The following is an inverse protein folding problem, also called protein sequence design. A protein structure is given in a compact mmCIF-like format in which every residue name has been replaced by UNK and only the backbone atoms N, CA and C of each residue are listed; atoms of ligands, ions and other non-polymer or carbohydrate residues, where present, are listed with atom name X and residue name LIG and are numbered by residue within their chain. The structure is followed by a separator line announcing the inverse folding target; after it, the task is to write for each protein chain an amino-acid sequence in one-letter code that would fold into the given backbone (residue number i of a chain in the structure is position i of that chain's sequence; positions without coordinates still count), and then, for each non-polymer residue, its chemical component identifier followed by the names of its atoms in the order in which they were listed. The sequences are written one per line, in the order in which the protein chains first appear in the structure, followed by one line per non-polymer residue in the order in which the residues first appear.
data_IF_905900832109
#
_entry.id   IF_905900832109
#
_cell.length_a   1.000
_cell.length_b   1.000
_cell.length_c   1.000
_cell.angle_alpha   90.00
_cell.angle_beta   90.00
_cell.angle_gamma   90.00
#
_symmetry.space_group_name_H-M   'P 1'
#
loop_
_entity.id
_entity.type
_entity.pdbx_description
1 polymer ?
#
# COMPACT_ATOMS: atom_id res chain seq x y z
N UNK A 1 -18.05 2.78 1.36
CA UNK A 1 -18.71 1.71 1.64
C UNK A 1 -17.62 0.49 0.83
N UNK A 2 -17.81 1.40 -0.96
CA UNK A 2 -16.72 -0.07 -1.42
C UNK A 2 -14.76 0.25 -0.91
N UNK A 3 -14.72 1.55 -0.38
CA UNK A 3 -13.16 1.99 0.29
C UNK A 3 -13.13 1.24 1.13
N UNK A 4 -13.96 1.54 2.36
CA UNK A 4 -13.78 0.35 3.35
C UNK A 4 -13.29 -0.98 3.17
N UNK A 5 -14.02 -1.29 2.47
CA UNK A 5 -13.96 -2.85 2.02
C UNK A 5 -12.88 -3.15 1.19
N UNK A 6 -12.32 -2.23 0.13
CA UNK A 6 -10.38 -2.70 -0.19
C UNK A 6 -10.00 -2.03 0.51
N UNK A 7 -10.03 -1.30 1.63
CA UNK A 7 -8.82 -1.52 2.66
C UNK A 7 -8.93 -2.61 3.52
N UNK A 8 -10.08 -2.94 4.17
CA UNK A 8 -10.06 -4.21 4.41
C UNK A 8 -9.50 -5.50 3.68
N UNK A 9 -9.62 -5.60 2.60
CA UNK A 9 -8.78 -6.58 1.72
C UNK A 9 -7.80 -6.93 1.71
N UNK A 10 -7.37 -5.73 1.87
CA UNK A 10 -5.74 -4.95 1.41
C UNK A 10 -5.12 -5.15 2.80
N UNK A 11 -5.69 -5.44 3.95
CA UNK A 11 -5.03 -5.21 5.32
C UNK A 11 -4.67 -6.27 5.60
N UNK A 12 -3.25 -7.02 6.28
CA UNK A 12 -2.73 -7.78 6.32
C UNK A 12 -2.71 -8.46 7.74
N UNK A 13 -3.59 -7.57 8.92
CA UNK A 13 -3.75 -7.74 10.06
C UNK A 13 -2.83 -6.59 11.13
N UNK A 14 -1.49 -5.83 10.51
CA UNK A 14 -0.45 -5.57 10.65
C UNK A 14 -0.95 -3.63 9.94
N UNK A 15 -1.08 -3.75 8.64
CA UNK A 15 -0.76 -2.61 7.62
C UNK A 15 -1.83 -2.76 6.44
N UNK A 16 -2.10 -1.40 6.34
CA UNK A 16 -2.38 -1.49 4.96
C UNK A 16 -1.68 -1.99 3.94
N UNK A 17 -1.56 -2.34 3.25
CA UNK A 17 -0.49 -2.68 1.82
C UNK A 17 -0.79 -2.35 0.51
N UNK A 18 -0.86 -0.80 -0.08
CA UNK A 18 -1.06 -1.11 -0.97
C UNK A 18 -0.27 -0.85 -2.21
N UNK A 19 0.81 -1.69 -2.05
CA UNK A 19 1.87 -2.38 -2.94
C UNK A 19 0.82 -3.50 -3.42
N UNK A 20 0.14 -4.03 -3.00
CA UNK A 20 -0.71 -5.34 -3.56
C UNK A 20 -1.86 -4.38 -4.58
N UNK A 21 -2.49 -3.35 -4.14
CA UNK A 21 -2.94 -2.46 -5.66
C UNK A 21 -1.86 -2.18 -6.06
N UNK A 22 -0.69 -1.73 -6.38
CA UNK A 22 -0.02 -1.41 -7.17
C UNK A 22 0.65 -2.36 -8.40
N UNK A 23 0.72 -3.59 -7.83
CA UNK A 23 0.86 -5.06 -8.21
C UNK A 23 -0.36 -5.65 -8.79
N UNK A 24 -1.95 -4.91 -8.39
CA UNK A 24 -2.74 -5.79 -9.54
C UNK A 24 -3.15 -5.12 -10.75
N UNK A 25 -2.43 -3.79 -10.67
CA UNK A 25 -2.79 -2.65 -11.67
C UNK A 25 -1.92 -3.23 -12.95
N UNK A 26 -0.97 -3.42 -13.24
CA UNK A 26 -0.75 -4.00 -14.80
C UNK A 26 -1.57 -5.31 -15.05
N UNK A 27 -2.09 -5.84 -13.78
CA UNK A 27 -3.37 -7.36 -14.51
C UNK A 27 -4.33 -7.09 -14.72
N UNK A 28 -4.80 -5.82 -14.06
CA UNK A 28 -6.01 -5.03 -14.35
C UNK A 28 -6.07 -4.40 -16.13
N UNK A 29 -4.83 -3.89 -16.15
CA UNK A 29 -4.20 -3.38 -17.55
C UNK A 29 -4.47 -4.54 -19.17
N UNK A 30 -4.15 -5.36 -18.95
CA UNK A 30 -3.92 -6.23 -19.31
C UNK A 30 -5.01 -7.19 -19.89
N UNK A 31 -6.03 -7.33 -18.77
CA UNK A 31 -7.74 -7.48 -18.99
C UNK A 31 -8.09 -6.92 -19.83
N UNK A 32 -7.98 -5.75 -19.17
CA UNK A 32 -8.39 -4.21 -20.14
C UNK A 32 -8.38 -3.91 -21.39
N UNK A 33 -7.08 -4.34 -21.76
CA UNK A 33 -6.48 -4.30 -22.79
C UNK A 33 -6.99 -5.37 -24.14
N UNK A 34 -6.77 -6.86 -23.28
CA UNK A 34 -7.92 -8.06 -24.37
C UNK A 34 -9.32 -7.47 -24.45
N UNK A 35 -10.00 -7.31 -23.41
CA UNK A 35 -11.37 -6.75 -23.70
C UNK A 35 -11.73 -5.35 -24.82
N UNK A 36 -10.64 -4.65 -25.25
CA UNK A 36 -10.34 -3.50 -26.12
C UNK A 36 -9.65 -4.02 -27.34
N UNK A 37 -9.18 -5.12 -27.59
CA UNK A 37 -8.91 -5.92 -28.57
C UNK A 37 -9.89 -7.15 -29.25
N UNK A 38 -10.43 -7.74 -28.35
CA UNK A 38 -11.67 -8.56 -28.90
C UNK A 38 -12.67 -7.97 -29.35
N UNK A 39 -13.78 -8.79 -30.22
CA UNK A 39 -15.14 -8.35 -30.49
C UNK A 39 -15.80 -9.60 -31.03
N UNK A 40 -15.34 -10.36 -30.37
CA UNK A 40 -16.18 -12.04 -30.36
C UNK A 40 -17.23 -12.33 -28.91
N UNK A 41 -16.62 -11.49 -28.09
CA UNK A 41 -17.49 -12.13 -26.61
C UNK A 41 -18.01 -10.80 -26.14
N UNK A 42 -19.05 -10.88 -25.63
CA UNK A 42 -19.83 -9.97 -24.56
C UNK A 42 -20.45 -11.09 -23.04
N UNK A 43 -19.87 -10.55 -22.11
CA UNK A 43 -19.30 -11.42 -20.71
C UNK A 43 -20.49 -10.15 -20.15
N UNK A 44 -21.43 -11.10 -19.44
CA UNK A 44 -22.64 -10.76 -18.24
C UNK A 44 -22.76 -11.70 -17.01
N UNK A 45 -22.59 -10.59 -15.98
CA UNK A 45 -22.94 -11.46 -15.17
C UNK A 45 -21.77 -11.89 -14.57
N UNK A 46 -20.42 -11.90 -15.03
CA UNK A 46 -19.22 -12.45 -14.65
C UNK A 46 -18.67 -11.82 -13.81
N UNK A 47 -17.07 -11.92 -13.23
CA UNK A 47 -16.84 -11.52 -12.23
C UNK A 47 -15.40 -11.37 -12.04
N UNK A 48 -14.61 -10.39 -11.43
CA UNK A 48 -13.08 -10.44 -11.32
C UNK A 48 -12.43 -10.71 -9.97
N UNK A 49 -12.21 -11.98 -9.97
CA UNK A 49 -11.28 -12.12 -8.51
C UNK A 49 -9.99 -11.76 -8.18
N UNK A 50 -9.87 -10.98 -7.14
CA UNK A 50 -8.72 -10.53 -6.74
C UNK A 50 -7.99 -11.71 -5.53
N UNK A 51 -6.96 -12.06 -6.04
CA UNK A 51 -6.21 -13.02 -4.84
C UNK A 51 -5.00 -12.15 -4.59
N UNK A 52 -4.28 -12.20 -3.31
CA UNK A 52 -3.04 -12.04 -2.77
C UNK A 52 -2.69 -13.02 -1.99
N UNK A 53 -1.10 -12.98 -1.53
CA UNK A 53 -1.01 -13.70 -0.38
C UNK A 53 -0.52 -12.71 0.61
N UNK A 54 -1.49 -13.06 1.85
CA UNK A 54 -0.99 -11.90 3.26
C UNK A 54 -0.04 -12.33 3.80
N UNK A 55 0.77 -13.27 4.04
CA UNK A 55 1.79 -13.65 4.77
C UNK A 55 3.11 -13.36 4.31
N UNK A 56 2.91 -13.01 2.75
CA UNK A 56 4.11 -12.77 1.79
C UNK A 56 4.64 -11.34 2.31
N UNK A 57 6.14 -11.42 2.65
CA UNK A 57 6.72 -10.00 2.55
C UNK A 57 6.50 -9.32 0.76
N UNK A 58 6.76 -10.00 -0.21
CA UNK A 58 6.13 -9.49 -1.68
C UNK A 58 4.79 -9.81 -2.14
N UNK A 59 4.58 -8.67 -2.98
CA UNK A 59 2.96 -8.50 -3.78
C UNK A 59 2.87 -9.99 -4.69
N UNK A 60 2.50 -11.17 -4.32
CA UNK A 60 2.00 -11.96 -4.84
C UNK A 60 1.05 -12.18 -5.14
N UNK A 61 0.42 -11.28 -6.35
CA UNK A 61 -0.93 -11.14 -6.30
C UNK A 61 -1.43 -12.38 -8.20
N UNK A 62 -3.07 -12.32 -8.16
CA UNK A 62 -3.79 -12.72 -9.52
C UNK A 62 -4.50 -11.99 -9.17
N UNK A 63 -5.23 -11.72 -10.62
CA UNK A 63 -5.95 -11.27 -11.14
C UNK A 63 -6.87 -11.79 -12.27
N UNK A 64 -8.21 -12.61 -11.91
CA UNK A 64 -8.49 -13.58 -13.18
C UNK A 64 -10.21 -13.40 -13.08
N UNK A 65 -10.48 -13.26 -14.43
CA UNK A 65 -12.28 -13.72 -14.81
C UNK A 65 -12.77 -14.80 -14.11
N UNK A 66 -14.16 -14.90 -13.17
CA UNK A 66 -14.49 -15.79 -13.39
C UNK A 66 -15.99 -16.13 -13.59
N UNK A 67 -16.67 -16.94 -13.39
CA UNK A 67 -18.51 -16.90 -14.11
C UNK A 67 -18.57 -16.60 -15.22
N UNK A 68 -18.65 -17.57 -16.14
CA UNK A 68 -18.90 -17.57 -17.34
C UNK A 68 -20.13 -17.55 -18.28
N UNK A 69 -20.34 -17.95 -17.21
CA UNK A 69 -22.29 -19.03 -18.13
C UNK A 69 -22.84 -17.92 -18.48
N UNK A 70 -23.38 -17.03 -18.37
CA UNK A 70 -23.61 -15.73 -19.49
C UNK A 70 -22.78 -15.22 -20.14
N UNK A 71 -21.85 -15.74 -20.97
CA UNK A 71 -20.74 -15.28 -22.07
C UNK A 71 -21.68 -15.28 -23.60
N UNK A 72 -21.71 -14.39 -23.69
CA UNK A 72 -22.79 -14.18 -25.67
C UNK A 72 -21.53 -14.21 -26.77
N UNK A 73 -21.79 -14.53 -27.75
CA UNK A 73 -20.93 -14.79 -29.07
C UNK A 73 -21.48 -13.30 -30.14
N UNK A 74 -20.89 -12.57 -30.15
CA UNK A 74 -20.77 -11.03 -31.07
C UNK A 74 -20.29 -11.72 -32.45
N UNK A 75 -21.12 -11.37 -33.10
CA UNK A 75 -21.25 -11.53 -34.89
C UNK A 75 -20.97 -10.19 -35.36
N UNK A 76 -21.40 -8.68 -35.19
CA UNK A 76 -21.15 -7.61 -35.45
C UNK A 76 -20.16 -7.10 -35.32
N UNK A 77 -18.98 -7.12 -34.60
CA UNK A 77 -17.79 -6.95 -34.39
C UNK A 77 -17.78 -5.65 -33.21
N UNK A 78 -18.89 -5.94 -32.46
CA UNK A 78 -19.15 -5.13 -31.54
C UNK A 78 -18.09 -5.18 -30.29
N UNK A 79 -17.93 -4.29 -29.59
CA UNK A 79 -16.78 -4.30 -28.27
C UNK A 79 -17.93 -4.56 -27.18
N UNK A 80 -17.48 -5.28 -26.23
CA UNK A 80 -18.16 -5.21 -24.33
C UNK A 80 -17.99 -3.63 -23.87
N UNK A 81 -18.54 -2.53 -24.58
CA UNK A 81 -18.12 -1.57 -23.79
C UNK A 81 -18.42 -1.36 -22.02
N UNK A 82 -19.56 -2.10 -21.75
CA UNK A 82 -19.87 -2.16 -20.13
C UNK A 82 -18.70 -2.80 -19.71
N UNK A 83 -18.09 -3.73 -19.92
CA UNK A 83 -16.97 -4.43 -19.48
C UNK A 83 -15.87 -3.95 -19.56
N UNK A 84 -15.60 -2.59 -20.55
CA UNK A 84 -14.39 -2.06 -20.82
C UNK A 84 -14.72 -0.82 -19.49
N UNK A 85 -15.86 0.10 -19.78
CA UNK A 85 -16.25 0.99 -18.68
C UNK A 85 -16.13 0.36 -16.91
N UNK A 86 -16.59 -0.81 -16.84
CA UNK A 86 -16.37 -1.10 -15.42
C UNK A 86 -14.52 -1.72 -14.88
N UNK A 87 -14.12 -2.20 -16.08
CA UNK A 87 -12.62 -2.28 -16.05
C UNK A 87 -11.90 -0.96 -15.79
N UNK A 88 -12.69 0.15 -16.72
CA UNK A 88 -11.87 1.50 -16.31
C UNK A 88 -12.20 2.10 -15.03
N UNK A 89 -13.38 1.73 -14.78
CA UNK A 89 -13.84 2.21 -13.07
C UNK A 89 -12.69 1.53 -12.27
N UNK A 90 -12.91 0.59 -11.82
CA UNK A 90 -12.08 -0.21 -11.15
C UNK A 90 -10.47 0.35 -11.28
N UNK A 91 -10.28 0.41 -12.24
CA UNK A 91 -8.84 0.88 -12.37
C UNK A 91 -8.60 2.12 -12.10
N UNK A 92 -9.33 3.21 -11.90
CA UNK A 92 -8.98 4.62 -11.57
C UNK A 92 -9.87 4.55 -10.02
N UNK A 93 -10.67 3.61 -9.42
CA UNK A 93 -10.39 3.44 -8.24
C UNK A 93 -9.37 3.00 -7.35
N UNK A 94 -8.86 2.25 -7.90
CA UNK A 94 -7.32 1.36 -7.72
C UNK A 94 -6.30 2.64 -7.04
N UNK A 95 -6.24 2.95 -8.42
CA UNK A 95 -5.50 4.43 -8.73
C UNK A 95 -5.60 5.66 -7.77
N UNK A 96 -6.80 6.23 -7.35
CA UNK A 96 -7.19 6.88 -6.19
C UNK A 96 -6.85 6.88 -5.01
N UNK A 97 -7.03 4.85 -4.81
CA UNK A 97 -6.75 4.92 -2.97
C UNK A 97 -4.84 4.50 -3.03
N UNK A 98 -4.37 4.10 -3.97
CA UNK A 98 -2.78 4.21 -3.79
C UNK A 98 -2.41 5.60 -3.96
N UNK A 99 -3.18 7.00 -4.44
CA UNK A 99 -2.74 8.11 -4.14
C UNK A 99 -3.26 8.66 -2.57
N UNK A 100 -4.37 8.38 -2.50
CA UNK A 100 -4.51 8.25 -0.85
C UNK A 100 -3.50 7.87 0.10
N UNK A 101 -3.25 6.76 -0.20
CA UNK A 101 -2.04 6.05 1.02
C UNK A 101 -0.78 6.55 0.78
N UNK A 102 -0.49 6.92 -0.60
CA UNK A 102 0.42 7.95 -0.44
C UNK A 102 0.77 9.14 0.17
N UNK A 103 -0.60 9.19 0.37
CA UNK A 103 -0.62 11.22 0.77
C UNK A 103 -0.93 10.87 2.46
N UNK A 104 -0.87 9.77 2.82
CA UNK A 104 -1.11 9.40 4.40
C UNK A 104 0.56 9.02 4.64
N UNK A 105 1.47 8.77 3.88
CA UNK A 105 2.56 8.50 4.14
C UNK A 105 3.31 9.84 3.69
N UNK A 106 2.61 11.20 4.08
CA UNK A 106 3.69 12.12 4.34
C UNK A 106 3.73 11.86 6.10
N UNK A 107 4.40 11.23 6.44
CA UNK A 107 5.00 11.65 7.93
C UNK A 107 6.41 12.10 6.94
N UNK A 108 6.66 13.15 7.73
CA UNK A 108 8.44 13.60 7.32
C UNK A 108 9.37 13.07 7.83
N UNK A 109 10.43 12.58 7.03
CA UNK A 109 11.71 11.99 7.75
C UNK A 109 12.05 12.36 8.82
N UNK A 110 12.13 11.63 9.98
CA UNK A 110 12.99 11.63 11.10
C UNK A 110 14.52 12.77 11.02
N UNK A 111 14.11 13.87 11.51
CA UNK A 111 15.06 15.21 11.92
C UNK A 111 16.17 14.44 13.18
N UNK A 112 16.85 13.75 12.16
CA UNK A 112 17.68 13.16 13.71
C UNK A 112 18.69 14.50 13.70
N UNK A 113 19.16 14.28 15.28
CA UNK A 113 19.93 15.18 15.95
C UNK A 113 20.50 14.12 16.68
N UNK A 114 21.79 14.01 16.71
CA UNK A 114 22.89 13.27 17.67
C UNK A 114 22.95 13.98 18.96
N UNK A 115 22.62 13.57 20.11
CA UNK A 115 22.46 13.93 21.29
C UNK A 115 23.31 13.41 22.33
N UNK A 116 23.34 13.42 23.86
CA UNK A 116 23.75 13.46 24.60
C UNK A 116 22.61 13.40 25.96
N UNK A 117 22.29 12.44 26.12
CA UNK A 117 21.45 11.48 27.18
C UNK A 117 21.71 12.06 28.86
N UNK A 118 21.17 13.19 29.26
CA UNK A 118 21.48 13.16 30.78
C UNK A 118 20.48 13.19 31.51
N UNK A 119 19.62 11.42 31.24
CA UNK A 119 18.88 10.98 31.99
C UNK A 119 18.80 9.64 31.48
N UNK A 120 18.65 9.01 32.40
CA UNK A 120 18.23 7.27 32.03
C UNK A 120 16.83 7.32 30.76
N UNK A 121 17.25 6.92 29.35
CA UNK A 121 16.47 7.01 27.96
C UNK A 121 16.69 5.87 27.56
N UNK A 122 15.68 4.99 27.37
CA UNK A 122 15.28 3.81 26.37
C UNK A 122 15.70 4.39 25.11
N UNK A 123 15.57 2.95 23.85
CA UNK A 123 15.66 3.34 22.83
C UNK A 123 14.54 2.72 22.30
N UNK A 124 13.68 4.01 21.90
CA UNK A 124 12.03 3.53 20.85
C UNK A 124 12.12 2.36 19.59
N UNK A 125 13.15 1.95 19.76
CA UNK A 125 13.16 0.92 18.55
C UNK A 125 13.54 -0.39 19.35
N UNK A 126 14.50 -0.89 20.17
CA UNK A 126 14.98 -2.13 20.64
C UNK A 126 14.62 -2.25 22.04
N UNK A 127 13.78 -1.04 22.73
CA UNK A 127 13.71 -0.70 23.90
C UNK A 127 14.53 -1.16 24.91
N UNK A 128 16.10 -1.16 24.66
CA UNK A 128 17.35 -1.54 25.69
C UNK A 128 17.90 0.08 25.76
N UNK A 129 18.45 0.20 26.27
CA UNK A 129 18.80 1.33 27.58
C UNK A 129 19.90 2.09 26.43
N UNK A 130 19.71 3.71 26.55
CA UNK A 130 20.60 4.09 25.74
C UNK A 130 21.96 4.74 26.52
N UNK A 131 22.85 4.21 26.85
CA UNK A 131 24.19 4.13 27.70
C UNK A 131 25.45 4.96 27.50
N UNK A 132 26.01 5.23 28.74
CA UNK A 132 27.43 5.99 28.02
C UNK A 132 27.90 7.04 28.83
N UNK A 133 29.06 7.33 28.80
CA UNK A 133 29.50 8.29 30.34
C UNK A 133 29.80 9.36 29.84
N UNK A 134 30.20 9.39 28.81
CA UNK A 134 31.26 10.76 28.37
C UNK A 134 30.68 10.97 26.97
N UNK A 135 30.07 10.46 26.16
CA UNK A 135 30.03 10.62 24.56
C UNK A 135 28.22 10.99 23.86
N UNK A 136 28.35 11.41 22.92
CA UNK A 136 26.83 11.26 22.38
C UNK A 136 26.70 9.79 22.50
N UNK A 137 25.41 9.05 23.37
CA UNK A 137 24.85 8.42 23.13
C UNK A 137 24.02 7.59 21.77
N UNK A 138 23.54 8.39 21.30
CA UNK A 138 22.10 8.31 20.42
C UNK A 138 21.69 9.48 19.82
N UNK A 139 20.32 8.94 18.94
CA UNK A 139 20.10 10.37 18.31
C UNK A 139 18.41 10.61 18.89
N UNK A 140 18.14 11.51 18.31
CA UNK A 140 16.80 12.53 18.92
C UNK A 140 16.21 12.64 17.53
N UNK A 141 15.10 12.74 17.72
CA UNK A 141 14.17 13.56 16.48
C UNK A 141 13.79 14.94 16.60
N UNK A 142 13.87 15.73 15.97
CA UNK A 142 13.62 16.97 16.54
C UNK A 142 12.27 17.51 16.11
N UNK A 143 11.76 16.66 15.92
CA UNK A 143 10.50 17.21 15.43
C UNK A 143 9.58 17.38 17.13
N UNK A 144 9.29 18.41 17.29
CA UNK A 144 8.55 18.70 18.94
C UNK A 144 7.36 17.62 19.16
N UNK A 145 6.84 16.96 18.50
CA UNK A 145 5.60 16.00 18.50
C UNK A 145 6.57 14.54 18.79
N UNK A 146 7.51 14.23 18.19
CA UNK A 146 7.77 13.19 18.30
C UNK A 146 9.50 13.04 19.07
N UNK A 147 8.89 11.96 20.27
CA UNK A 147 9.56 11.51 21.71
C UNK A 147 10.72 10.59 21.11
N UNK A 148 11.42 9.82 19.76
CA UNK A 148 11.74 8.93 19.61
C UNK A 148 13.26 9.58 19.82
N UNK A 149 13.63 8.57 20.58
CA UNK A 149 15.10 8.21 21.11
C UNK A 149 15.64 6.98 20.67
N UNK A 150 16.28 6.78 19.86
CA UNK A 150 16.98 6.08 19.26
C UNK A 150 18.88 5.22 19.59
N UNK A 151 19.03 4.44 19.58
CA UNK A 151 20.40 4.01 19.37
C UNK A 151 21.14 4.65 18.14
N UNK A 152 22.90 4.64 18.13
CA UNK A 152 23.28 4.62 16.82
C UNK A 152 23.18 4.16 15.75
N UNK A 153 23.20 2.86 15.93
CA UNK A 153 22.55 2.10 15.04
C UNK A 153 21.22 1.86 15.02
N UNK A 154 20.42 1.56 15.79
CA UNK A 154 18.78 1.58 15.53
C UNK A 154 18.41 3.10 14.78
N UNK A 155 19.23 3.86 14.60
CA UNK A 155 18.59 5.25 13.90
C UNK A 155 17.89 4.57 12.17
N UNK A 156 19.20 3.90 11.46
CA UNK A 156 18.90 3.07 10.61
C UNK A 156 17.53 2.35 9.78
N UNK A 157 16.84 1.89 11.02
CA UNK A 157 16.21 0.69 11.57
C UNK A 157 14.74 1.39 11.50
N UNK A 158 14.98 2.13 11.54
CA UNK A 158 12.92 2.97 11.69
C UNK A 158 13.04 4.03 10.53
N UNK A 159 11.42 3.70 10.01
CA UNK A 159 10.87 4.07 8.89
C UNK A 159 10.83 5.57 9.34
N UNK A 160 10.96 5.71 8.14
CA UNK A 160 11.05 7.32 7.63
C UNK A 160 9.46 8.28 7.91
N UNK A 161 9.00 7.73 8.51
CA UNK A 161 7.46 7.89 9.23
C UNK A 161 7.53 8.45 10.39
N UNK A 162 7.92 10.37 10.27
CA UNK A 162 7.46 10.90 11.58
C UNK A 162 6.40 11.21 12.14
N UNK A 163 5.73 10.58 13.00
CA UNK A 163 4.56 10.77 13.51
C UNK A 163 3.87 11.86 14.02
N UNK A 164 4.93 12.63 14.19
CA UNK A 164 4.79 14.39 14.55
C UNK A 164 3.95 15.02 13.34
N UNK A 165 2.54 14.98 13.63
CA UNK A 165 1.99 15.81 12.84
C UNK A 165 1.56 17.73 13.28
N UNK A 166 1.40 18.56 11.95
CA UNK A 166 1.70 19.56 12.34
C UNK A 166 0.68 20.35 13.19
N UNK A 167 0.83 21.40 14.06
CA UNK A 167 0.06 22.05 15.03
C UNK A 167 -0.12 23.59 14.42
#
# INVERSE_FOLDING_TARGET
MMETVLKIFIHNGTKIRYEILEAMLPKLHELRNFFAAQTSYKFYGSSILFLYDGASSEPNVKVKMVDFAHTNKVTDGTKDESYLFGLDSVINFFKNLIEEGKSHVSGTAHQWKLVYFKTPTFCSHCSGFIWGVASKQGFRCQNKSCEYNVHRHCCKLIANTCRGNNK
#
